data_IF_276636036663
#
_entry.id   IF_276636036663
#
_cell.length_a   1.000
_cell.length_b   1.000
_cell.length_c   1.000
_cell.angle_alpha   90.00
_cell.angle_beta   90.00
_cell.angle_gamma   90.00
#
_symmetry.space_group_name_H-M   'P 1'
#
loop_
_entity.id
_entity.type
_entity.pdbx_description
1 polymer ?
#
# COMPACT_ATOMS: atom_id res chain seq x y z
N UNK A 1 -11.05 11.24 19.23
CA UNK A 1 -11.12 11.65 17.83
C UNK A 1 -10.01 11.00 16.66
N UNK A 2 -10.90 10.41 16.01
CA UNK A 2 -10.07 9.32 14.97
C UNK A 2 -9.33 9.81 13.90
N UNK A 3 -7.87 9.50 14.04
CA UNK A 3 -7.26 10.15 13.22
C UNK A 3 -7.56 9.12 11.69
N UNK A 4 -7.65 9.51 10.97
CA UNK A 4 -8.76 9.08 9.61
C UNK A 4 -7.17 9.73 8.46
N UNK A 5 -6.50 8.48 7.99
CA UNK A 5 -5.62 8.93 6.50
C UNK A 5 -6.85 9.46 5.75
N UNK A 6 -6.87 10.73 5.42
CA UNK A 6 -7.56 11.43 4.07
C UNK A 6 -6.19 11.60 3.18
N UNK A 7 -6.67 10.76 1.99
CA UNK A 7 -6.66 10.79 0.70
C UNK A 7 -6.99 12.49 0.39
N UNK A 8 -6.15 13.52 0.20
CA UNK A 8 -6.34 14.69 -0.53
C UNK A 8 -5.94 14.41 -2.67
N UNK A 9 -7.20 14.06 -3.32
CA UNK A 9 -6.97 14.14 -4.09
C UNK A 9 -6.76 15.52 -4.75
N UNK A 10 -5.27 15.73 -5.11
CA UNK A 10 -5.21 17.10 -5.75
C UNK A 10 -5.99 17.13 -6.98
N UNK A 11 -6.76 18.20 -7.18
CA UNK A 11 -7.80 18.89 -7.98
C UNK A 11 -6.47 19.46 -9.21
N UNK A 12 -6.88 18.87 -10.50
CA UNK A 12 -6.13 19.18 -11.82
C UNK A 12 -6.46 21.09 -11.47
N UNK A 13 -5.92 21.88 -11.53
CA UNK A 13 -6.31 23.26 -11.57
C UNK A 13 -4.95 23.76 -12.86
N UNK A 14 -6.13 23.82 -13.95
CA UNK A 14 -4.96 24.74 -15.30
C UNK A 14 -5.08 25.85 -14.94
N UNK A 15 -4.13 26.61 -14.90
CA UNK A 15 -3.91 28.12 -14.39
C UNK A 15 -3.30 28.67 -16.26
N UNK A 16 -4.23 29.19 -16.67
CA UNK A 16 -3.96 30.02 -18.14
C UNK A 16 -3.40 31.12 -17.34
N UNK A 17 -2.45 31.42 -18.04
CA UNK A 17 -1.28 32.56 -18.36
C UNK A 17 -0.87 33.12 -19.47
N UNK A 18 -1.90 34.37 -19.46
CA UNK A 18 -1.52 34.95 -20.78
C UNK A 18 -0.18 35.67 -21.33
N UNK A 19 0.72 35.70 -22.07
CA UNK A 19 1.99 36.50 -21.88
C UNK A 19 1.24 37.27 -23.73
N UNK A 20 1.60 39.05 -23.43
CA UNK A 20 1.54 39.82 -24.21
C UNK A 20 3.29 40.17 -24.73
N UNK A 21 3.48 40.34 -25.75
CA UNK A 21 4.72 41.14 -25.76
C UNK A 21 6.03 40.52 -26.65
N UNK A 22 5.93 41.77 -28.25
CA UNK A 22 6.80 41.22 -29.09
C UNK A 22 7.42 42.70 -28.45
N UNK A 23 9.17 42.36 -28.85
CA UNK A 23 9.71 42.60 -30.03
C UNK A 23 11.34 42.43 -30.10
N UNK A 24 11.40 42.48 -31.59
CA UNK A 24 13.19 42.86 -31.70
C UNK A 24 14.17 41.52 -32.05
N UNK A 25 14.18 41.71 -33.37
CA UNK A 25 15.50 40.61 -34.34
C UNK A 25 17.01 40.92 -33.77
N UNK A 26 17.18 39.27 -33.68
CA UNK A 26 18.36 39.57 -33.56
C UNK A 26 18.74 38.42 -34.83
N UNK A 27 20.02 38.11 -35.00
CA UNK A 27 20.39 37.47 -36.39
C UNK A 27 20.31 35.98 -36.19
N UNK A 28 20.38 34.96 -37.04
CA UNK A 28 21.21 33.41 -36.57
C UNK A 28 22.72 33.57 -36.78
N UNK A 29 22.81 33.21 -35.63
CA UNK A 29 24.01 32.05 -35.49
C UNK A 29 24.03 30.66 -35.60
N UNK A 30 23.85 29.74 -36.27
CA UNK A 30 23.49 28.02 -35.91
C UNK A 30 24.38 27.67 -35.09
N UNK A 31 24.21 27.37 -33.86
CA UNK A 31 24.32 26.66 -32.95
C UNK A 31 23.36 25.58 -32.53
N UNK A 32 23.40 24.69 -32.82
CA UNK A 32 22.87 23.17 -32.86
C UNK A 32 22.96 22.93 -31.48
N UNK A 33 21.59 23.04 -30.33
CA UNK A 33 21.89 22.50 -28.70
C UNK A 33 22.63 21.39 -28.91
N UNK A 34 23.18 20.76 -28.02
CA UNK A 34 23.34 19.50 -27.97
C UNK A 34 22.36 18.63 -28.09
N UNK A 35 21.95 17.80 -28.53
CA UNK A 35 20.76 16.78 -28.18
C UNK A 35 20.91 16.06 -26.91
N UNK A 36 20.73 16.95 -26.34
CA UNK A 36 19.96 16.31 -24.52
C UNK A 36 18.76 15.23 -24.85
N UNK A 37 19.41 13.49 -24.75
CA UNK A 37 18.67 12.70 -24.86
C UNK A 37 17.97 12.62 -23.52
N UNK A 38 16.20 13.48 -23.28
CA UNK A 38 15.87 12.90 -22.39
C UNK A 38 15.31 11.75 -22.09
N UNK A 39 16.33 11.03 -21.23
CA UNK A 39 16.22 9.46 -20.68
C UNK A 39 14.61 9.63 -19.91
N UNK A 40 13.97 9.15 -20.93
CA UNK A 40 12.83 8.60 -20.20
C UNK A 40 13.20 8.05 -19.14
N UNK A 41 12.84 8.49 -17.82
CA UNK A 41 12.47 7.65 -16.36
C UNK A 41 11.71 6.59 -16.73
N UNK A 42 11.83 5.52 -17.28
CA UNK A 42 10.70 4.59 -17.33
C UNK A 42 10.32 4.01 -15.51
N UNK A 43 9.17 4.38 -15.80
CA UNK A 43 8.54 3.84 -13.88
C UNK A 43 8.84 2.43 -14.22
N UNK A 44 9.28 1.88 -12.93
CA UNK A 44 9.28 0.77 -12.27
C UNK A 44 8.26 -0.10 -12.27
N UNK A 45 7.81 -0.96 -13.33
CA UNK A 45 6.94 -1.64 -12.89
C UNK A 45 7.13 -2.81 -12.12
N UNK A 46 6.20 -2.61 -10.60
CA UNK A 46 5.81 -4.05 -10.32
C UNK A 46 5.75 -5.49 -10.53
N UNK A 47 6.78 -6.56 -10.32
CA UNK A 47 6.46 -7.68 -10.37
C UNK A 47 5.60 -8.28 -9.02
N UNK A 48 3.96 -9.07 -9.68
CA UNK A 48 3.53 -9.32 -8.63
C UNK A 48 3.50 -10.93 -7.77
N UNK A 49 3.87 -10.81 -6.86
CA UNK A 49 4.24 -12.22 -6.64
C UNK A 49 2.91 -13.14 -5.45
N UNK A 50 2.84 -14.08 -5.89
CA UNK A 50 2.16 -14.73 -4.83
C UNK A 50 2.52 -14.83 -3.32
N UNK A 51 1.62 -14.34 -2.63
CA UNK A 51 1.66 -14.53 -1.13
C UNK A 51 2.15 -15.62 -0.37
N UNK A 52 3.31 -15.45 0.35
CA UNK A 52 3.23 -16.48 0.85
C UNK A 52 3.93 -15.80 2.13
N UNK A 53 3.75 -17.11 3.63
CA UNK A 53 4.50 -16.31 4.92
C UNK A 53 6.24 -16.29 4.61
N UNK A 54 7.00 -16.69 4.46
CA UNK A 54 8.21 -16.58 4.03
C UNK A 54 8.62 -14.88 3.24
N UNK A 55 7.69 -14.69 2.09
CA UNK A 55 7.73 -13.79 1.16
C UNK A 55 7.62 -12.61 2.42
N UNK A 56 6.24 -12.62 2.75
CA UNK A 56 6.05 -11.40 3.11
C UNK A 56 6.68 -11.47 5.04
N UNK A 57 7.04 -12.00 5.33
CA UNK A 57 7.71 -12.06 6.64
C UNK A 57 8.94 -10.90 7.21
N UNK A 58 9.22 -10.12 6.22
CA UNK A 58 9.89 -8.84 6.71
C UNK A 58 8.91 -7.89 6.63
N UNK A 59 7.53 -7.80 6.57
CA UNK A 59 6.59 -6.83 6.31
C UNK A 59 5.61 -7.23 7.27
N UNK A 60 5.07 -8.61 7.68
CA UNK A 60 4.11 -8.70 8.72
C UNK A 60 3.99 -10.13 8.87
N UNK A 61 2.64 -10.70 9.06
CA UNK A 61 2.26 -11.99 9.25
C UNK A 61 1.26 -12.31 7.91
N UNK A 62 1.22 -13.84 7.62
CA UNK A 62 -0.03 -13.64 6.16
C UNK A 62 -0.75 -14.81 7.61
N UNK A 63 -1.81 -14.56 7.71
CA UNK A 63 -3.01 -15.32 8.41
C UNK A 63 -4.07 -16.55 7.53
N UNK A 64 -3.40 -17.24 7.49
CA UNK A 64 -4.09 -18.35 6.79
C UNK A 64 -4.44 -19.91 7.54
N UNK A 65 -4.84 -20.48 6.96
CA UNK A 65 -5.27 -22.01 7.98
C UNK A 65 -4.28 -23.11 7.00
N UNK A 66 -4.09 -22.93 5.58
CA UNK A 66 -3.19 -24.16 4.82
C UNK A 66 -2.00 -23.97 5.40
N UNK A 67 -1.61 -24.96 5.76
CA UNK A 67 0.10 -25.04 5.99
C UNK A 67 0.15 -24.63 7.41
N UNK A 68 -0.97 -24.10 7.81
CA UNK A 68 -0.90 -23.76 9.45
C UNK A 68 -1.04 -24.82 10.70
N UNK A 69 -0.02 -24.53 11.74
CA UNK A 69 -0.23 -26.37 12.22
C UNK A 69 -1.67 -25.70 13.62
N UNK A 70 -2.17 -26.46 14.27
CA UNK A 70 -3.64 -26.54 14.50
C UNK A 70 -3.67 -27.85 15.72
N UNK A 71 -4.32 -27.34 16.82
CA UNK A 71 -5.07 -28.67 17.31
C UNK A 71 -6.86 -28.59 17.83
N UNK A 72 -7.04 -29.34 18.41
CA UNK A 72 -8.61 -29.19 18.57
C UNK A 72 -9.13 -29.02 19.64
N UNK A 73 -9.69 -28.25 19.48
CA UNK A 73 -10.72 -28.02 21.05
C UNK A 73 -12.43 -28.30 20.91
N UNK A 74 -13.08 -27.94 22.10
CA UNK A 74 -14.50 -28.55 22.34
C UNK A 74 -15.21 -29.42 21.44
N UNK A 75 -14.17 -30.83 22.67
CA UNK A 75 -14.66 -32.21 22.65
C UNK A 75 -14.20 -33.06 21.08
N UNK A 76 -12.97 -31.99 20.43
CA UNK A 76 -12.97 -32.30 19.01
C UNK A 76 -13.64 -32.27 17.56
N UNK A 77 -14.57 -31.22 18.18
CA UNK A 77 -15.54 -30.25 17.10
C UNK A 77 -14.73 -29.47 16.04
N UNK A 78 -13.89 -28.59 16.74
CA UNK A 78 -13.51 -27.59 16.22
C UNK A 78 -11.73 -27.70 15.98
N UNK A 79 -11.05 -27.32 14.87
CA UNK A 79 -9.48 -26.95 14.60
C UNK A 79 -9.34 -25.59 14.87
N UNK A 80 -8.53 -25.09 15.68
CA UNK A 80 -7.99 -23.80 16.43
C UNK A 80 -6.81 -23.47 15.70
N UNK A 81 -6.51 -22.79 14.52
CA UNK A 81 -5.33 -22.36 14.06
C UNK A 81 -5.11 -21.40 15.22
N UNK A 82 -3.98 -21.44 15.92
CA UNK A 82 -3.74 -20.53 17.14
C UNK A 82 -2.32 -19.74 16.96
N UNK A 83 -2.87 -18.30 17.10
CA UNK A 83 -1.75 -17.47 17.23
C UNK A 83 -0.97 -17.10 15.39
N UNK A 84 -2.14 -17.17 14.66
CA UNK A 84 -1.33 -16.78 13.44
C UNK A 84 -0.86 -15.17 12.63
N UNK A 85 -1.54 -14.40 13.33
CA UNK A 85 -0.52 -13.23 13.91
C UNK A 85 -0.72 -12.84 15.51
N UNK A 86 -0.13 -11.62 15.87
CA UNK A 86 -0.09 -10.47 17.04
C UNK A 86 -0.69 -8.91 16.56
N UNK A 87 -1.59 -9.10 17.49
CA UNK A 87 -2.12 -7.33 17.51
C UNK A 87 -0.97 -6.60 18.38
N UNK A 88 -0.32 -5.77 17.38
CA UNK A 88 0.29 -4.71 18.36
C UNK A 88 0.17 -3.72 18.69
N UNK A 89 0.39 -2.60 19.70
CA UNK A 89 -0.08 -1.32 20.22
C UNK A 89 0.91 -0.76 20.62
N UNK A 90 1.48 0.24 20.81
CA UNK A 90 2.44 1.21 21.30
C UNK A 90 2.54 1.09 23.16
N UNK A 91 1.19 1.56 24.02
CA UNK A 91 1.47 1.60 24.82
C UNK A 91 0.03 0.93 25.79
N UNK A 92 0.18 0.34 26.89
CA UNK A 92 -0.94 -0.19 27.18
C UNK A 92 -2.61 0.30 27.39
N UNK A 93 -2.49 1.44 27.29
CA UNK A 93 -3.84 2.00 27.51
C UNK A 93 -4.28 2.54 25.84
N UNK A 94 -3.89 1.84 24.62
CA UNK A 94 -3.96 1.35 23.55
C UNK A 94 -5.20 0.20 23.30
N UNK A 95 -6.25 0.48 22.36
CA UNK A 95 -6.88 -0.69 22.23
C UNK A 95 -6.81 -1.25 21.00
N UNK A 96 -6.98 -2.43 20.69
CA UNK A 96 -7.57 -3.38 19.70
C UNK A 96 -8.65 -3.19 19.24
N UNK A 97 -9.47 -2.43 17.69
CA UNK A 97 -10.46 -2.63 17.53
C UNK A 97 -10.71 -3.58 16.18
N UNK A 98 -11.92 -3.16 16.14
CA UNK A 98 -12.02 -4.28 14.88
C UNK A 98 -13.09 -3.16 13.90
N UNK A 99 -12.99 -3.32 12.62
CA UNK A 99 -13.61 -2.74 11.29
C UNK A 99 -14.04 -3.43 10.48
N UNK A 100 -14.81 -2.73 9.80
CA UNK A 100 -15.11 -3.08 8.12
C UNK A 100 -15.05 -2.19 6.94
N UNK A 101 -13.57 -2.62 6.66
CA UNK A 101 -13.46 -1.79 5.08
C UNK A 101 -14.04 -2.28 4.23
N UNK A 102 -14.96 -1.03 3.44
CA UNK A 102 -15.55 -1.53 1.83
C UNK A 102 -14.45 -1.07 0.96
N UNK A 103 -13.80 -1.30 0.00
CA UNK A 103 -13.35 -0.95 -0.88
C UNK A 103 -13.49 -1.50 -2.32
N UNK A 104 -13.67 -0.08 -3.13
CA UNK A 104 -13.78 -0.01 -4.25
C UNK A 104 -12.92 -0.34 -4.96
N UNK A 105 -12.82 -1.35 -6.88
CA UNK A 105 -11.36 -1.22 -7.03
C UNK A 105 -10.84 -0.34 -7.87
N UNK A 106 -9.53 0.35 -7.59
CA UNK A 106 -8.90 1.41 -8.56
C UNK A 106 -8.93 0.97 -10.02
N UNK A 107 -8.15 1.71 -11.29
CA UNK A 107 -8.18 1.30 -12.31
C UNK A 107 -6.98 1.17 -12.52
N UNK A 108 -6.73 -0.16 -13.25
CA UNK A 108 -5.29 -0.85 -13.74
C UNK A 108 -4.89 -0.09 -15.31
N UNK A 109 -3.54 0.15 -15.39
CA UNK A 109 -2.34 -0.08 -14.05
C UNK A 109 -2.75 1.13 -13.46
N UNK A 110 -2.48 0.66 -12.28
CA UNK A 110 -1.98 1.55 -11.23
C UNK A 110 -1.03 2.48 -11.01
N UNK A 111 -0.91 3.85 -10.88
CA UNK A 111 0.26 4.22 -10.58
C UNK A 111 0.40 4.47 -9.22
N UNK A 112 1.45 4.14 -8.29
CA UNK A 112 1.90 3.88 -6.65
C UNK A 112 2.26 5.29 -6.42
N UNK A 113 1.60 6.34 -6.09
CA UNK A 113 2.40 7.41 -5.47
C UNK A 113 2.60 7.96 -4.03
N UNK A 114 2.21 6.96 -3.50
CA UNK A 114 2.33 6.88 -1.96
C UNK A 114 2.26 5.72 -1.30
N UNK A 115 2.54 5.63 0.05
CA UNK A 115 3.00 4.56 1.21
C UNK A 115 2.37 5.35 2.08
N UNK A 116 1.19 4.11 3.15
CA UNK A 116 1.11 5.01 4.36
C UNK A 116 1.87 4.27 5.52
N UNK A 117 2.36 4.44 6.78
CA UNK A 117 2.65 3.69 7.70
C UNK A 117 1.70 3.37 8.75
N UNK A 118 1.78 2.71 10.00
CA UNK A 118 0.96 2.92 11.56
C UNK A 118 2.00 2.91 12.56
N UNK A 119 2.66 3.81 13.15
CA UNK A 119 4.10 3.89 13.95
C UNK A 119 3.46 3.00 14.96
N UNK A 120 2.46 3.05 15.57
CA UNK A 120 1.78 2.92 16.30
C UNK A 120 1.13 1.62 16.88
N UNK A 121 0.70 1.19 15.94
CA UNK A 121 0.09 -0.14 15.93
C UNK A 121 0.35 -0.86 14.60
N UNK A 122 -0.07 -1.99 14.75
CA UNK A 122 -0.39 -3.15 13.23
C UNK A 122 -1.58 -2.95 12.66
N UNK A 123 -2.02 -3.31 11.85
CA UNK A 123 -3.00 -3.06 10.83
C UNK A 123 -3.38 -4.61 10.05
N UNK A 124 -3.99 -5.40 10.34
CA UNK A 124 -4.14 -6.62 9.84
C UNK A 124 -6.40 -6.80 8.98
N UNK A 125 -5.91 -7.20 7.51
CA UNK A 125 -7.10 -7.26 6.84
C UNK A 125 -7.28 -8.27 6.25
N UNK A 126 -8.08 -8.99 6.74
CA UNK A 126 -8.86 -10.35 6.17
C UNK A 126 -10.10 -10.56 5.31
N UNK A 127 -9.81 -10.71 3.99
CA UNK A 127 -11.07 -10.92 2.80
C UNK A 127 -12.27 -11.46 3.59
N UNK A 128 -13.28 -10.64 3.57
CA UNK A 128 -14.71 -11.73 4.02
C UNK A 128 -15.52 -12.11 2.65
N UNK A 129 -15.23 -11.79 1.37
CA UNK A 129 -16.05 -11.93 0.26
C UNK A 129 -15.22 -13.37 -0.50
N UNK A 130 -13.78 -13.92 0.15
CA UNK A 130 -13.00 -14.69 -0.13
C UNK A 130 -12.30 -14.72 -1.37
N UNK A 131 -12.38 -13.21 -2.00
CA UNK A 131 -11.68 -12.60 -2.67
C UNK A 131 -10.29 -12.09 -2.79
N UNK A 132 -9.24 -12.67 -4.18
CA UNK A 132 -7.69 -11.96 -3.79
C UNK A 132 -7.68 -10.69 -3.98
N UNK A 133 -6.91 -9.91 -3.05
CA UNK A 133 -6.32 -8.97 -3.31
C UNK A 133 -4.91 -8.47 -3.51
N UNK A 134 -4.43 -7.36 -4.22
CA UNK A 134 -3.49 -6.91 -4.29
C UNK A 134 -2.69 -6.02 -3.26
N UNK A 135 -1.50 -6.36 -2.64
CA UNK A 135 -0.92 -5.76 -1.79
C UNK A 135 0.25 -5.21 -2.02
N UNK A 136 1.04 -3.82 -1.60
CA UNK A 136 2.40 -3.33 -2.06
C UNK A 136 2.75 -2.77 -0.57
N UNK A 137 3.90 -3.15 -0.43
CA UNK A 137 4.50 -2.80 0.88
C UNK A 137 5.60 -2.50 0.74
N UNK A 138 6.76 -1.89 1.86
CA UNK A 138 7.84 -2.04 1.73
C UNK A 138 8.69 -1.87 3.08
N UNK A 139 10.07 -2.15 3.31
CA UNK A 139 10.25 -2.37 4.45
C UNK A 139 10.33 -1.14 5.56
N UNK A 140 10.39 -1.68 6.76
CA UNK A 140 10.48 -0.51 7.63
C UNK A 140 12.09 0.36 7.12
N UNK A 141 11.53 1.64 7.98
CA UNK A 141 12.44 2.59 7.46
C UNK A 141 11.83 4.41 7.63
N UNK A 142 12.31 4.99 7.98
CA UNK A 142 12.01 6.58 8.11
C UNK A 142 11.02 6.98 6.96
N UNK A 143 11.84 6.66 5.69
CA UNK A 143 10.91 6.77 4.41
C UNK A 143 11.18 5.26 3.35
N UNK A 144 9.98 5.12 2.32
CA UNK A 144 9.69 4.17 1.55
C UNK A 144 11.15 4.30 0.46
N UNK A 145 11.84 2.92 0.28
CA UNK A 145 12.66 3.52 -0.34
C UNK A 145 11.99 2.32 -1.70
N UNK A 146 11.77 3.26 -2.90
CA UNK A 146 11.01 2.73 -3.98
C UNK A 146 11.71 1.80 -4.61
N UNK A 147 12.83 1.29 -4.64
CA UNK A 147 13.52 0.39 -5.18
C UNK A 147 13.49 -1.16 -4.61
N UNK A 148 12.92 -0.94 -3.05
CA UNK A 148 12.39 -1.94 -2.27
C UNK A 148 11.08 -2.48 -1.93
N UNK A 149 10.41 -1.12 -2.98
CA UNK A 149 9.21 -1.99 -2.66
C UNK A 149 8.66 -3.20 -3.36
N UNK A 150 7.97 -4.10 -2.67
CA UNK A 150 6.90 -5.50 -3.38
C UNK A 150 5.93 -5.38 -3.63
N UNK A 151 5.42 -6.23 -4.64
CA UNK A 151 3.79 -6.30 -4.64
C UNK A 151 3.41 -7.74 -4.52
N UNK A 152 2.18 -7.93 -3.55
CA UNK A 152 1.93 -9.39 -3.63
C UNK A 152 0.49 -9.50 -4.21
N UNK A 153 -0.07 -10.92 -4.09
CA UNK A 153 -1.54 -11.19 -4.57
C UNK A 153 -1.82 -12.36 -3.53
N UNK A 154 -3.07 -11.98 -2.65
CA UNK A 154 -3.73 -13.06 -2.05
C UNK A 154 -4.05 -14.59 -2.58
N UNK A 155 -4.70 -15.24 -2.29
CA UNK A 155 -5.47 -16.29 -2.78
C UNK A 155 -6.96 -16.51 -2.51
N UNK A 156 -7.22 -15.42 -2.07
CA UNK A 156 -8.65 -14.89 -1.28
C UNK A 156 -8.77 -15.00 -0.12
N UNK A 157 -7.98 -16.60 0.53
CA UNK A 157 -8.45 -17.32 2.15
C UNK A 157 -7.05 -16.45 2.73
N UNK A 158 -5.77 -15.67 2.08
CA UNK A 158 -4.54 -15.39 3.24
C UNK A 158 -5.28 -13.58 3.34
N UNK A 159 -5.50 -13.52 4.85
CA UNK A 159 -5.28 -12.36 5.20
C UNK A 159 -3.99 -12.33 5.61
N UNK A 160 -3.78 -10.94 5.82
CA UNK A 160 -2.48 -10.09 6.85
C UNK A 160 -2.66 -9.61 7.50
N UNK A 161 -1.14 -9.66 8.31
CA UNK A 161 -1.32 -8.42 9.37
C UNK A 161 0.06 -7.63 8.96
N UNK A 162 -0.07 -6.35 8.56
CA UNK A 162 1.17 -5.65 8.80
C UNK A 162 1.59 -5.30 10.38
N UNK A 163 3.55 -5.48 9.94
CA UNK A 163 3.77 -5.30 11.82
C UNK A 163 3.32 -3.44 11.79
N UNK A 164 3.40 -3.00 12.93
CA UNK A 164 3.71 -1.89 13.13
C UNK A 164 4.99 -0.93 12.56
N UNK A 165 4.53 -0.06 11.88
CA UNK A 165 5.62 0.60 10.85
C UNK A 165 5.90 0.37 9.51
N UNK A 166 5.59 -0.71 9.23
CA UNK A 166 5.86 -1.29 7.72
C UNK A 166 5.19 -0.32 6.83
N UNK A 167 5.60 0.09 5.79
CA UNK A 167 4.89 0.71 4.72
C UNK A 167 4.22 -0.12 3.66
N UNK A 168 2.62 0.83 3.64
CA UNK A 168 1.83 -0.14 2.67
C UNK A 168 1.16 1.27 1.98
N UNK A 169 0.47 0.32 0.55
CA UNK A 169 -0.27 1.19 0.11
C UNK A 169 -1.67 1.12 0.83
N UNK A 170 -2.74 1.70 1.03
CA UNK A 170 -4.65 1.60 1.25
C UNK A 170 -4.82 0.17 0.51
N UNK A 171 -5.64 -0.94 1.26
CA UNK A 171 -6.27 -1.84 0.64
C UNK A 171 -6.53 -1.72 -0.79
N UNK A 172 -5.99 -2.57 -1.48
CA UNK A 172 -6.34 -2.88 -3.25
C UNK A 172 -7.00 -4.27 -3.63
N UNK A 173 -8.63 -3.74 -3.62
CA UNK A 173 -9.23 -5.31 -4.37
C UNK A 173 -9.13 -5.22 -5.41
N UNK A 174 -9.09 -6.40 -6.62
CA UNK A 174 -9.11 -6.62 -7.50
C UNK A 174 -10.73 -6.64 -8.10
N UNK A 175 -11.52 -7.15 -7.27
CA UNK A 175 -12.86 -7.27 -7.70
C UNK A 175 -13.62 -5.91 -7.82
N UNK A 176 -14.94 -5.30 -8.67
CA UNK A 176 -15.58 -4.18 -8.18
C UNK A 176 -15.47 -3.53 -6.95
N UNK A 177 -15.37 -4.55 -5.93
CA UNK A 177 -16.22 -4.05 -4.52
C UNK A 177 -15.39 -4.92 -3.82
N UNK A 178 -14.71 -4.97 -2.65
CA UNK A 178 -14.99 -5.79 -1.47
C UNK A 178 -15.15 -5.48 0.12
N UNK A 179 -15.22 -6.18 0.76
CA UNK A 179 -15.11 -6.02 2.35
C UNK A 179 -14.20 -6.76 3.17
N UNK A 180 -13.19 -6.00 3.83
CA UNK A 180 -12.37 -6.55 4.82
C UNK A 180 -12.29 -6.36 6.67
N UNK A 181 -12.68 -7.53 6.92
CA UNK A 181 -12.32 -7.42 8.33
C UNK A 181 -11.05 -6.94 8.67
N UNK A 182 -10.92 -5.55 9.57
CA UNK A 182 -9.92 -4.95 9.76
C UNK A 182 -9.67 -4.91 11.49
N UNK A 183 -8.77 -5.45 11.47
CA UNK A 183 -8.05 -5.52 12.86
C UNK A 183 -6.67 -4.29 13.06
N UNK A 184 -6.85 -3.66 14.17
CA UNK A 184 -5.78 -1.46 14.42
C UNK A 184 -5.89 -1.60 15.47
N UNK A 185 -5.22 -0.48 15.82
CA UNK A 185 -5.17 0.24 17.01
C UNK A 185 -6.04 1.65 16.49
N UNK A 186 -6.77 1.79 18.27
CA UNK A 186 -7.36 3.15 18.88
C UNK A 186 -6.79 3.35 19.85
N UNK A 187 -6.22 4.91 19.91
CA UNK A 187 -5.40 5.57 20.89
C UNK A 187 -5.42 6.40 20.60
N UNK A 188 -4.51 7.62 21.74
CA UNK A 188 -3.46 8.75 21.21
C UNK A 188 -2.23 8.70 20.47
N UNK A 189 -1.94 9.85 19.83
CA UNK A 189 -0.80 10.22 19.19
C UNK A 189 -1.63 9.89 17.71
N UNK A 190 -0.59 10.26 16.81
CA UNK A 190 -0.58 10.46 15.05
C UNK A 190 -0.42 8.88 15.01
N UNK A 191 -1.06 8.11 13.99
CA UNK A 191 -1.04 6.80 13.93
C UNK A 191 -0.70 6.30 12.67
N UNK A 192 -0.85 7.66 11.53
CA UNK A 192 -0.87 7.45 10.43
C UNK A 192 0.30 8.38 9.59
N UNK A 193 1.29 8.30 9.20
CA UNK A 193 2.36 8.73 8.03
C UNK A 193 2.32 8.37 6.85
N UNK A 194 2.24 9.44 5.98
CA UNK A 194 2.05 9.31 4.11
C UNK A 194 3.31 9.48 3.84
N UNK A 195 3.50 8.65 3.42
CA UNK A 195 4.93 9.55 1.92
C UNK A 195 4.72 9.16 0.62
N UNK A 196 4.94 10.55 -0.13
CA UNK A 196 4.67 10.72 -1.42
C UNK A 196 5.94 10.83 -2.12
N UNK A 197 6.14 9.58 -3.08
CA UNK A 197 7.39 9.32 -3.89
C UNK A 197 7.43 10.84 -4.68
N UNK A 198 8.62 10.62 -5.16
CA UNK A 198 8.71 12.07 -5.88
C UNK A 198 8.60 11.34 -7.66
N UNK A 199 8.42 12.02 -8.39
CA UNK A 199 8.07 11.55 -10.27
C UNK A 199 8.99 10.21 -10.59
N UNK A 200 9.76 10.34 -10.33
CA UNK A 200 11.42 9.57 -10.25
C UNK A 200 11.26 8.22 -9.86
N UNK A 201 10.55 8.18 -8.70
CA UNK A 201 10.35 7.06 -7.62
C UNK A 201 8.76 6.48 -8.12
N UNK A 202 8.37 6.86 -8.63
CA UNK A 202 6.94 6.55 -9.21
C UNK A 202 6.65 5.14 -9.87
N UNK A 203 6.17 4.57 -9.37
CA UNK A 203 5.67 2.60 -9.31
C UNK A 203 4.69 2.57 -10.29
N UNK A 204 4.77 1.57 -11.16
CA UNK A 204 3.28 0.69 -11.86
C UNK A 204 2.94 -0.67 -11.26
N UNK A 205 1.89 -0.31 -10.85
CA UNK A 205 1.23 -1.59 -10.80
C UNK A 205 0.50 -2.31 -11.59
N UNK A 206 1.20 -3.19 -12.27
CA UNK A 206 0.25 -3.82 -13.65
C UNK A 206 -0.76 -4.68 -13.35
N UNK A 207 -2.13 -4.73 -14.28
CA UNK A 207 -3.08 -5.82 -14.03
C UNK A 207 -2.44 -6.99 -13.75
N UNK A 208 -3.47 -7.35 -12.33
CA UNK A 208 -3.35 -9.25 -12.44
C UNK A 208 -4.14 -9.67 -13.23
N UNK A 209 -3.54 -10.70 -14.42
CA UNK A 209 -3.73 -11.57 -14.87
C UNK A 209 -3.84 -13.18 -14.49
#
# INVERSE_FOLDING_TARGET
>A
MTSTCRIQLAGDGVGKYAIAGKPDSYTEASHRPPNFEIKKNRMRTLTIEPLSKEAFAPFGDVIETDGSAHFMINNGSTQRFHRLATVQTATPDDQAIISIFRADALEMPLTVRMLERHPLGSQAFIPLLGNPFLIVVAPLGDVPVSGLVRAFVSNGRQGINYHRGVWHHPVLTIEKRDDFLVVDRSGSGNNCDEHFFKEEELLILAPHQ
#
